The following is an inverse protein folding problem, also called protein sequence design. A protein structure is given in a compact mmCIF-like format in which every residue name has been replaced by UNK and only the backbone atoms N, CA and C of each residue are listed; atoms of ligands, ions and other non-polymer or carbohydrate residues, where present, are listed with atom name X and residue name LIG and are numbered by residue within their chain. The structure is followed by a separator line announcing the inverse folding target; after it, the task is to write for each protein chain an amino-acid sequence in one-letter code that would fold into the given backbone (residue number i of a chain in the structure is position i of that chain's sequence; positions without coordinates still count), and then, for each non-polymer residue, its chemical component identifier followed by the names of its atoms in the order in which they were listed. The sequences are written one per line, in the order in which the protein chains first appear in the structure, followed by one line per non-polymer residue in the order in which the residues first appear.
data_IF_475624732712
#
_entry.id   IF_475624732712
#
_cell.length_a   1.000
_cell.length_b   1.000
_cell.length_c   1.000
_cell.angle_alpha   90.00
_cell.angle_beta   90.00
_cell.angle_gamma   90.00
#
_symmetry.space_group_name_H-M   'P 1'
#
loop_
_entity.id
_entity.type
_entity.pdbx_description
1 polymer ?
#
# COMPACT_ATOMS: atom_id res chain seq x y z
N UNK A 1 13.42 -3.35 -13.43
CA UNK A 1 13.63 -3.47 -11.38
C UNK A 1 13.73 -2.32 -10.72
N UNK A 2 14.60 -1.01 -11.39
CA UNK A 2 14.47 0.61 -10.12
C UNK A 2 13.18 0.87 -9.94
N UNK A 3 12.28 0.75 -10.86
CA UNK A 3 10.82 2.01 -10.75
C UNK A 3 9.97 0.21 -10.03
N UNK A 4 10.00 -0.85 -9.50
CA UNK A 4 9.78 -1.64 -8.84
C UNK A 4 9.55 -0.98 -7.84
N UNK A 5 11.06 -0.91 -7.34
CA UNK A 5 11.80 -0.61 -5.74
C UNK A 5 10.75 0.77 -5.32
N UNK A 6 11.55 1.71 -5.82
CA UNK A 6 10.72 3.14 -5.98
C UNK A 6 9.12 3.06 -5.50
N UNK A 7 8.42 2.22 -6.81
CA UNK A 7 7.03 2.34 -6.56
C UNK A 7 6.26 1.48 -4.78
N UNK A 8 7.16 0.42 -4.23
CA UNK A 8 7.12 -0.07 -2.94
C UNK A 8 7.76 1.26 -2.11
N UNK A 9 8.34 1.56 -2.27
CA UNK A 9 8.95 2.58 -0.84
C UNK A 9 8.22 3.68 -0.72
N UNK A 10 7.83 4.52 -2.33
CA UNK A 10 6.36 5.23 -2.26
C UNK A 10 5.33 4.79 -1.60
N UNK A 11 4.81 3.66 -1.83
CA UNK A 11 3.57 3.09 -1.00
C UNK A 11 3.62 3.28 0.32
N UNK A 12 5.00 2.62 0.62
CA UNK A 12 5.34 2.45 2.42
C UNK A 12 4.85 3.46 2.95
N UNK A 13 5.85 4.28 2.66
CA UNK A 13 6.06 5.99 3.33
C UNK A 13 4.33 6.22 2.82
N UNK A 14 3.73 6.49 2.24
CA UNK A 14 2.28 6.71 1.91
C UNK A 14 0.97 6.03 2.77
N UNK A 15 1.19 4.70 2.57
CA UNK A 15 0.66 3.66 3.96
C UNK A 15 0.82 4.14 5.29
N UNK A 16 2.48 4.67 5.65
CA UNK A 16 2.86 5.30 6.87
C UNK A 16 1.88 6.45 7.52
N UNK A 17 1.98 7.73 6.09
CA UNK A 17 1.16 8.79 6.56
C UNK A 17 -0.23 8.97 6.15
N UNK A 18 -0.46 7.71 6.06
CA UNK A 18 -2.04 7.45 5.65
C UNK A 18 -2.52 5.92 5.59
N UNK A 19 -2.95 5.93 7.47
CA UNK A 19 -2.80 4.12 7.54
C UNK A 19 -3.96 3.69 7.05
N UNK A 20 -5.16 4.29 6.86
CA UNK A 20 -6.28 4.16 5.98
C UNK A 20 -6.48 4.86 4.56
N UNK A 21 -6.19 4.21 3.65
CA UNK A 21 -6.42 4.97 2.35
C UNK A 21 -6.97 3.98 1.35
N UNK A 22 -7.72 4.82 0.28
CA UNK A 22 -8.83 4.05 -0.65
C UNK A 22 -7.63 3.47 -2.00
N UNK A 23 -8.04 2.43 -2.54
CA UNK A 23 -6.59 2.20 -3.72
C UNK A 23 -6.78 3.18 -4.55
N UNK A 24 -7.81 4.02 -4.68
CA UNK A 24 -8.11 5.03 -6.12
C UNK A 24 -7.31 6.18 -5.61
N UNK A 25 -7.41 6.66 -4.21
CA UNK A 25 -6.04 7.42 -3.59
C UNK A 25 -4.72 7.45 -3.90
N UNK A 26 -4.66 6.05 -4.00
CA UNK A 26 -3.21 5.63 -4.00
C UNK A 26 -2.74 5.55 -5.77
N UNK A 27 -3.73 5.26 -6.26
CA UNK A 27 -3.43 5.32 -7.84
C UNK A 27 -3.46 7.02 -8.21
N UNK A 28 -4.44 7.85 -7.50
CA UNK A 28 -3.44 9.46 -7.76
C UNK A 28 -2.30 10.02 -7.56
N UNK A 29 -2.05 9.03 -5.96
CA UNK A 29 -1.26 9.76 -5.72
C UNK A 29 0.14 8.89 -5.97
N UNK A 30 0.34 8.14 -6.51
CA UNK A 30 1.31 7.42 -6.81
C UNK A 30 1.55 7.13 -8.78
N UNK A 31 0.10 7.99 -9.39
CA UNK A 31 0.53 7.90 -11.07
C UNK A 31 0.89 6.15 -11.17
N UNK A 32 0.03 5.26 -10.42
CA UNK A 32 -0.22 4.01 -10.47
C UNK A 32 -1.60 3.39 -11.25
N UNK A 33 -1.73 2.57 -12.24
CA UNK A 33 -2.67 1.76 -12.51
C UNK A 33 -2.90 1.21 -10.92
N UNK A 34 -4.21 0.37 -11.24
CA UNK A 34 -5.15 -0.38 -10.11
C UNK A 34 -4.33 -1.65 -10.03
N UNK A 35 -3.86 -1.92 -10.98
CA UNK A 35 -3.28 -4.14 -11.24
C UNK A 35 -1.99 -3.40 -10.26
N UNK A 36 -1.41 -2.75 -10.82
CA UNK A 36 0.31 -2.64 -9.98
C UNK A 36 0.41 -1.96 -8.57
N UNK A 37 -0.91 -1.08 -8.46
CA UNK A 37 -1.30 -0.77 -6.89
C UNK A 37 -1.69 -2.54 -6.12
N UNK A 38 -2.49 -2.99 -6.97
CA UNK A 38 -2.67 -4.14 -6.66
C UNK A 38 -1.22 -5.34 -5.99
N UNK A 39 -0.45 -5.62 -6.80
CA UNK A 39 0.81 -6.38 -7.01
C UNK A 39 2.22 -5.99 -5.88
N UNK A 40 1.76 -4.32 -5.95
CA UNK A 40 2.86 -3.82 -4.62
C UNK A 40 2.38 -4.23 -3.50
N UNK A 41 0.76 -3.83 -3.13
CA UNK A 41 0.50 -4.29 -1.65
C UNK A 41 0.50 -5.33 -1.21
N UNK A 42 0.60 -6.83 -2.49
CA UNK A 42 0.62 -8.12 -1.95
C UNK A 42 1.97 -8.34 -1.97
N UNK A 43 3.13 -7.18 -2.49
CA UNK A 43 4.67 -7.51 -1.88
C UNK A 43 4.82 -6.84 -0.62
N UNK A 44 4.00 -5.61 -0.67
CA UNK A 44 4.59 -5.05 1.09
C UNK A 44 3.40 -6.04 2.56
N UNK A 45 2.56 -6.86 1.56
CA UNK A 45 1.95 -7.32 2.73
C UNK A 45 3.09 -8.80 3.12
N UNK A 46 3.99 -9.03 2.66
CA UNK A 46 4.92 -10.21 3.12
C UNK A 46 5.90 -9.48 4.81
N UNK A 47 5.86 -8.02 5.11
CA UNK A 47 6.58 -7.22 5.43
C UNK A 47 5.44 -5.90 6.35
N UNK A 48 4.40 -5.65 6.26
CA UNK A 48 3.36 -5.08 6.90
C UNK A 48 1.95 -5.70 7.03
N UNK A 49 1.70 -5.95 8.28
CA UNK A 49 0.23 -6.08 7.93
C UNK A 49 -0.81 -5.60 7.51
N UNK A 50 -1.87 -5.89 6.42
CA UNK A 50 -2.26 -4.72 5.97
C UNK A 50 -3.86 -5.48 5.57
N UNK A 51 -5.31 -5.11 5.99
CA UNK A 51 -6.40 -5.74 4.91
C UNK A 51 -6.89 -4.59 4.31
N UNK A 52 -7.23 -5.59 3.14
CA UNK A 52 -7.91 -4.74 2.08
C UNK A 52 -9.35 -5.01 2.46
N UNK A 53 -10.32 -3.79 2.06
CA UNK A 53 -11.64 -4.28 2.30
C UNK A 53 -12.78 -3.27 1.44
N UNK A 54 -13.44 -3.58 0.57
CA UNK A 54 -13.96 -2.83 -0.52
C UNK A 54 -13.41 -1.67 -1.19
N UNK A 55 -11.55 -2.30 -1.54
CA UNK A 55 -11.03 -1.16 -1.91
C UNK A 55 -10.07 0.06 -1.08
N UNK A 56 -10.64 -0.39 0.03
CA UNK A 56 -10.03 0.76 1.11
C UNK A 56 -8.18 -0.58 1.86
N UNK A 57 -7.69 0.17 1.99
CA UNK A 57 -6.67 -0.21 2.46
C UNK A 57 -6.21 0.21 3.69
N UNK A 58 -5.89 -0.58 4.80
CA UNK A 58 -5.92 -0.65 6.47
C UNK A 58 -4.07 -1.08 6.61
N UNK A 59 -3.58 -0.07 7.55
CA UNK A 59 -2.30 -1.13 8.17
C UNK A 59 -2.67 -1.15 9.31
N UNK A 60 -2.66 -2.46 9.66
CA UNK A 60 -2.83 -2.88 10.63
C UNK A 60 -0.86 -2.98 11.94
N UNK A 61 -0.82 -2.14 12.35
CA UNK A 61 -0.22 -2.09 14.05
C UNK A 61 -0.33 -3.01 14.60
N UNK A 62 0.53 -4.29 14.97
CA UNK A 62 0.40 -4.99 15.88
C UNK A 62 0.32 -4.57 17.04
N UNK A 63 -0.96 -4.79 17.85
CA UNK A 63 -0.35 -4.84 19.07
C UNK A 63 0.26 -5.66 20.01
N UNK A 64 0.98 -5.15 20.33
CA UNK A 64 1.85 -5.78 21.14
C UNK A 64 0.96 -6.68 22.49
N UNK A 65 0.79 -7.70 22.23
CA UNK A 65 -0.07 -8.32 23.64
C UNK A 65 1.91 -9.30 23.78
#
# INVERSE_FOLDING_TARGET
MASAIRNTVRMVLLLQEHPRITVRKIQDELGMSRSAVYRTLQTISRHITIRLDDGVVCVLEGSEE
#
